data_IF_701218785642
#
_entry.id   IF_701218785642
#
_cell.length_a   1.000
_cell.length_b   1.000
_cell.length_c   1.000
_cell.angle_alpha   90.00
_cell.angle_beta   90.00
_cell.angle_gamma   90.00
#
_symmetry.space_group_name_H-M   'P 1'
#
loop_
_entity.id
_entity.type
_entity.pdbx_description
1 polymer ?
#
# COMPACT_ATOMS: atom_id res chain seq x y z
N UNK A 1 -7.61 29.62 43.51
CA UNK A 1 -8.89 29.74 43.48
C UNK A 1 -9.65 28.21 43.32
N UNK A 2 -10.98 27.82 44.28
CA UNK A 2 -11.82 26.75 44.22
C UNK A 2 -12.12 26.53 43.13
N UNK A 3 -12.63 25.45 42.53
CA UNK A 3 -13.63 25.45 41.15
C UNK A 3 -14.89 25.58 41.35
N UNK A 4 -15.40 26.16 42.30
CA UNK A 4 -16.54 26.78 42.70
C UNK A 4 -16.59 28.43 42.04
N UNK A 5 -15.47 29.24 42.01
CA UNK A 5 -15.43 30.35 41.14
C UNK A 5 -15.27 30.84 40.21
N UNK A 6 -16.55 31.77 39.65
CA UNK A 6 -16.94 31.74 38.84
C UNK A 6 -15.51 32.84 37.88
N UNK A 7 -15.24 33.13 36.79
CA UNK A 7 -13.95 33.58 35.96
C UNK A 7 -14.73 35.09 35.45
N UNK A 8 -14.16 36.32 36.00
CA UNK A 8 -14.44 37.02 36.01
C UNK A 8 -13.44 37.88 34.37
N UNK A 9 -13.88 39.04 34.16
CA UNK A 9 -13.63 39.76 32.76
C UNK A 9 -12.36 40.02 33.05
N UNK A 10 -11.89 40.75 34.27
CA UNK A 10 -10.19 40.85 35.01
C UNK A 10 -9.37 39.63 35.36
N UNK A 11 -9.56 38.62 34.91
CA UNK A 11 -8.91 37.30 35.34
C UNK A 11 -7.97 37.27 34.32
N UNK A 12 -6.91 37.07 34.33
CA UNK A 12 -5.67 36.38 33.65
C UNK A 12 -5.76 35.39 33.09
N UNK A 13 -6.63 34.52 32.08
CA UNK A 13 -6.70 33.10 31.93
C UNK A 13 -5.22 32.63 31.17
N UNK A 14 -4.09 32.10 31.86
CA UNK A 14 -3.37 31.32 31.52
C UNK A 14 -3.77 30.46 31.11
N UNK A 15 -3.75 29.85 29.14
CA UNK A 15 -3.93 28.84 28.91
C UNK A 15 -2.67 27.68 28.37
N UNK A 16 -2.25 27.58 29.57
CA UNK A 16 -1.04 26.67 30.24
C UNK A 16 -1.14 25.40 28.95
N UNK A 17 -0.71 25.36 27.64
CA UNK A 17 -0.52 24.20 26.52
C UNK A 17 -0.05 22.89 27.60
N UNK A 18 -0.92 21.68 27.35
CA UNK A 18 -0.71 21.11 27.90
C UNK A 18 1.11 19.87 28.29
N UNK A 19 1.78 20.76 28.92
CA UNK A 19 3.10 19.87 28.86
C UNK A 19 3.29 19.15 29.94
N UNK A 20 3.36 18.04 29.90
CA UNK A 20 3.78 16.71 30.79
C UNK A 20 3.66 15.37 30.07
N UNK A 21 4.62 14.91 29.06
CA UNK A 21 4.49 13.71 27.76
C UNK A 21 5.83 13.80 27.32
N UNK A 22 6.80 14.42 27.33
CA UNK A 22 8.19 13.77 26.83
C UNK A 22 8.44 14.80 25.99
N UNK A 23 9.86 14.96 25.93
CA UNK A 23 10.83 15.98 24.70
C UNK A 23 11.09 14.82 23.71
N UNK A 24 10.01 14.37 23.05
CA UNK A 24 9.42 14.10 21.50
C UNK A 24 10.24 15.28 20.64
N UNK A 25 11.82 15.31 20.06
CA UNK A 25 12.38 16.39 18.50
C UNK A 25 10.49 16.45 18.34
N UNK A 26 9.50 18.01 18.13
CA UNK A 26 8.91 18.05 17.53
C UNK A 26 9.40 18.04 15.66
N UNK A 27 9.57 16.53 15.09
CA UNK A 27 10.00 16.22 13.80
C UNK A 27 9.47 17.65 13.12
N UNK A 28 9.62 18.46 12.48
CA UNK A 28 9.57 19.32 11.18
C UNK A 28 8.01 18.34 10.42
N UNK A 29 6.85 18.65 10.69
CA UNK A 29 5.60 17.93 9.91
C UNK A 29 5.95 18.00 8.40
N UNK A 30 6.37 18.64 8.00
CA UNK A 30 6.97 19.10 6.39
C UNK A 30 8.10 17.88 5.76
N UNK A 31 9.52 18.34 7.31
CA UNK A 31 10.34 17.39 6.53
C UNK A 31 9.93 15.60 6.72
N UNK A 32 9.13 15.22 7.71
CA UNK A 32 8.79 13.84 7.66
C UNK A 32 7.77 13.92 6.63
N UNK A 33 6.94 14.36 6.02
CA UNK A 33 5.93 14.37 5.00
C UNK A 33 6.66 14.21 3.67
N UNK A 34 7.97 15.02 3.38
CA UNK A 34 8.69 15.01 2.35
C UNK A 34 9.53 13.54 2.24
N UNK A 35 10.05 12.77 3.55
CA UNK A 35 10.46 11.59 3.40
C UNK A 35 9.53 10.47 3.08
N UNK A 36 8.74 10.51 3.49
CA UNK A 36 7.28 9.23 2.93
C UNK A 36 7.14 9.79 1.62
N UNK A 37 7.00 10.87 1.12
CA UNK A 37 6.71 10.49 -0.51
C UNK A 37 8.27 10.20 -1.21
N UNK A 38 9.29 10.88 -0.74
CA UNK A 38 10.86 10.11 -1.04
C UNK A 38 10.76 8.87 -1.49
N UNK A 39 10.25 8.07 -0.32
CA UNK A 39 10.43 6.76 -0.39
C UNK A 39 9.59 5.79 -1.32
N UNK A 40 8.06 6.45 -0.90
CA UNK A 40 7.52 5.60 -2.23
C UNK A 40 7.86 5.95 -3.37
N UNK A 41 8.21 7.34 -4.02
CA UNK A 41 8.90 7.52 -5.26
C UNK A 41 10.34 6.67 -5.51
N UNK A 42 10.54 6.68 -4.48
CA UNK A 42 12.31 5.48 -4.74
C UNK A 42 11.43 4.08 -4.81
N UNK A 43 10.45 3.79 -4.29
CA UNK A 43 9.89 2.14 -4.38
C UNK A 43 9.65 1.93 -5.97
N UNK A 44 8.45 2.97 -6.23
CA UNK A 44 7.91 3.23 -7.65
C UNK A 44 9.33 3.53 -8.93
N UNK A 45 10.46 4.39 -7.95
CA UNK A 45 11.46 4.16 -9.26
C UNK A 45 12.68 3.21 -9.25
N UNK A 46 12.54 2.46 -8.39
CA UNK A 46 12.98 1.45 -8.57
C UNK A 46 12.31 -0.41 -8.66
N UNK A 47 11.33 -0.21 -8.89
CA UNK A 47 9.98 -0.82 -9.76
C UNK A 47 10.70 -0.85 -11.88
N UNK A 48 10.39 0.84 -11.72
CA UNK A 48 10.27 1.21 -12.87
C UNK A 48 11.67 1.24 -13.66
N UNK A 49 12.62 1.01 -12.95
CA UNK A 49 14.21 1.10 -13.24
C UNK A 49 14.27 -0.73 -13.61
N UNK A 50 13.89 -1.42 -12.90
CA UNK A 50 14.22 -2.39 -12.78
C UNK A 50 12.97 -3.29 -13.93
N UNK A 51 11.93 -2.87 -14.22
CA UNK A 51 11.24 -3.15 -15.41
C UNK A 51 12.15 -2.86 -16.90
N UNK A 52 13.04 -1.91 -17.05
CA UNK A 52 14.35 -1.91 -17.57
C UNK A 52 15.29 -2.81 -17.51
N UNK A 53 15.71 -3.13 -16.87
CA UNK A 53 16.75 -4.39 -16.23
C UNK A 53 16.61 -5.82 -17.40
N UNK A 54 15.33 -6.03 -17.26
CA UNK A 54 14.72 -7.04 -17.23
C UNK A 54 14.29 -8.51 -16.58
N UNK A 55 13.98 -9.44 -16.48
CA UNK A 55 12.53 -9.97 -15.44
C UNK A 55 13.24 -10.03 -14.45
N UNK A 56 14.55 -11.23 -14.13
CA UNK A 56 15.25 -11.25 -12.94
C UNK A 56 15.10 -9.98 -12.20
N UNK A 57 15.75 -9.07 -12.41
CA UNK A 57 15.48 -7.12 -11.69
C UNK A 57 14.63 -7.00 -11.13
N UNK A 58 13.93 -6.79 -12.14
CA UNK A 58 11.84 -6.68 -11.97
C UNK A 58 11.36 -7.61 -10.80
N UNK A 59 11.29 -8.87 -10.65
CA UNK A 59 11.19 -10.09 -9.74
C UNK A 59 11.82 -9.66 -8.53
N UNK A 60 13.04 -8.94 -8.29
CA UNK A 60 14.20 -9.26 -7.44
C UNK A 60 13.93 -7.11 -6.40
N UNK A 61 13.20 -6.19 -7.65
CA UNK A 61 12.87 -5.03 -7.05
C UNK A 61 11.09 -5.13 -6.52
N UNK A 62 10.45 -6.27 -7.03
CA UNK A 62 8.97 -6.55 -6.52
C UNK A 62 9.23 -6.80 -5.13
N UNK A 63 10.38 -8.18 -4.95
CA UNK A 63 10.19 -8.91 -3.55
C UNK A 63 11.06 -7.29 -2.47
N UNK A 64 11.79 -6.88 -2.94
CA UNK A 64 12.05 -6.14 -1.91
C UNK A 64 11.56 -4.44 -1.89
N UNK A 65 10.35 -3.89 -2.79
CA UNK A 65 9.49 -3.51 -2.40
C UNK A 65 8.48 -3.68 -1.27
N UNK A 66 7.80 -5.07 -2.18
CA UNK A 66 6.78 -5.51 -0.84
C UNK A 66 7.32 -5.86 0.51
N UNK A 67 8.40 -6.36 0.61
CA UNK A 67 9.35 -6.95 1.63
C UNK A 67 9.50 -5.90 2.47
N UNK A 68 9.79 -4.44 2.04
CA UNK A 68 9.91 -3.20 2.91
C UNK A 68 8.37 -2.71 3.49
N UNK A 69 7.56 -2.68 2.50
CA UNK A 69 6.41 -2.66 2.84
C UNK A 69 5.86 -3.29 3.88
N UNK A 70 5.19 -4.74 4.51
CA UNK A 70 5.54 -5.72 4.88
C UNK A 70 5.67 -5.13 6.59
N UNK A 71 7.37 -5.03 6.32
CA UNK A 71 8.45 -4.60 7.47
C UNK A 71 8.31 -3.18 7.64
N UNK A 72 7.92 -2.40 7.37
CA UNK A 72 6.96 -0.79 7.56
C UNK A 72 5.55 -1.30 8.55
N UNK A 73 4.65 -1.87 7.60
CA UNK A 73 3.57 -2.45 8.21
C UNK A 73 3.41 -2.70 9.48
N UNK A 74 4.10 -4.15 9.81
CA UNK A 74 4.61 -4.70 11.11
C UNK A 74 5.17 -3.82 11.95
N UNK A 75 6.17 -3.13 11.53
CA UNK A 75 6.94 -2.58 12.29
C UNK A 75 5.55 -1.48 13.62
N UNK A 76 5.32 -0.98 12.49
CA UNK A 76 3.75 0.48 12.99
C UNK A 76 2.59 -0.44 13.73
N UNK A 77 2.44 -1.47 13.36
CA UNK A 77 1.42 -2.20 13.13
C UNK A 77 1.62 -2.93 14.90
N UNK A 78 2.46 -3.06 15.27
CA UNK A 78 3.06 -3.79 16.70
C UNK A 78 2.18 -3.51 17.54
N UNK A 79 1.85 -2.63 17.56
CA UNK A 79 0.95 -2.15 19.09
C UNK A 79 -0.97 -1.75 19.01
N UNK A 80 -1.25 -2.11 18.00
CA UNK A 80 -2.52 -2.34 17.22
C UNK A 80 -3.26 -3.56 16.60
N UNK A 81 -2.91 -4.55 15.51
CA UNK A 81 -3.23 -5.20 14.91
C UNK A 81 -2.42 -6.33 14.95
N UNK A 82 -1.27 -5.95 15.73
CA UNK A 82 -0.60 -7.44 16.05
C UNK A 82 -0.88 -8.49 15.03
N UNK A 83 -0.05 -8.54 13.73
CA UNK A 83 0.42 -9.87 12.86
C UNK A 83 1.43 -10.12 12.95
N UNK A 84 1.48 -11.22 12.85
CA UNK A 84 3.15 -11.87 12.92
C UNK A 84 3.69 -11.49 11.05
N UNK A 85 4.85 -11.08 11.38
CA UNK A 85 6.15 -10.52 10.62
C UNK A 85 6.03 -11.71 9.23
N UNK A 86 6.68 -12.72 10.37
CA UNK A 86 7.03 -13.66 9.61
C UNK A 86 6.27 -14.37 8.16
N UNK A 87 5.29 -14.79 8.63
CA UNK A 87 4.65 -14.99 7.23
C UNK A 87 4.27 -14.13 6.17
N UNK A 88 4.15 -12.99 6.45
CA UNK A 88 3.69 -12.31 5.63
C UNK A 88 5.65 -11.50 4.65
N UNK A 89 6.22 -11.65 5.50
CA UNK A 89 7.60 -11.70 4.52
C UNK A 89 8.02 -13.11 3.76
N UNK A 90 7.48 -14.34 3.96
CA UNK A 90 7.49 -14.94 3.31
C UNK A 90 6.55 -14.92 1.98
N UNK A 91 5.81 -14.46 2.35
CA UNK A 91 4.75 -14.39 1.02
C UNK A 91 5.53 -13.44 0.28
N UNK A 92 5.87 -12.58 0.44
CA UNK A 92 7.07 -11.20 -0.52
C UNK A 92 8.12 -11.72 -0.88
N UNK A 93 8.36 -13.18 -0.36
CA UNK A 93 9.39 -14.10 -1.22
C UNK A 93 8.78 -15.01 -1.85
N UNK A 94 8.37 -15.60 -1.76
CA UNK A 94 7.36 -16.97 -2.26
C UNK A 94 6.69 -16.18 -3.46
N UNK A 95 5.60 -15.41 -2.83
CA UNK A 95 4.83 -14.96 -4.46
C UNK A 95 5.24 -15.08 -5.73
N UNK A 96 6.69 -13.87 -5.56
CA UNK A 96 6.86 -13.51 -6.75
C UNK A 96 7.85 -14.50 -7.40
N UNK A 97 8.74 -15.57 -6.60
CA UNK A 97 9.66 -16.40 -7.33
C UNK A 97 8.82 -17.38 -7.73
N UNK A 98 7.48 -18.02 -7.15
CA UNK A 98 6.38 -18.88 -7.60
C UNK A 98 6.01 -18.60 -8.86
N UNK A 99 5.42 -16.98 -8.83
CA UNK A 99 4.89 -16.77 -10.13
C UNK A 99 6.27 -16.63 -11.42
N UNK A 100 7.11 -16.48 -10.89
CA UNK A 100 8.24 -16.33 -12.22
C UNK A 100 8.75 -17.53 -12.45
N UNK A 101 8.49 -18.48 -11.73
CA UNK A 101 8.96 -20.41 -12.21
C UNK A 101 8.09 -20.48 -12.82
N UNK A 102 6.66 -20.79 -12.42
CA UNK A 102 5.53 -21.70 -12.65
C UNK A 102 4.22 -20.75 -12.85
N UNK A 103 4.16 -19.43 -13.00
CA UNK A 103 2.97 -18.70 -13.41
C UNK A 103 2.08 -18.63 -12.43
N UNK A 104 0.91 -18.49 -13.08
CA UNK A 104 -0.21 -18.02 -12.05
C UNK A 104 -0.54 -19.30 -11.11
N UNK A 105 0.20 -21.09 -11.83
CA UNK A 105 -0.11 -22.29 -10.92
C UNK A 105 0.95 -21.98 -8.92
N UNK A 106 1.44 -21.60 -9.87
CA UNK A 106 3.06 -20.48 -8.99
C UNK A 106 2.43 -20.41 -7.93
N UNK A 107 1.42 -19.25 -8.19
CA UNK A 107 0.95 -18.01 -7.31
C UNK A 107 0.22 -18.76 -6.34
N UNK A 108 -0.95 -19.68 -7.11
CA UNK A 108 -1.32 -20.23 -5.98
C UNK A 108 -0.98 -21.16 -5.33
N UNK A 109 0.04 -21.68 -5.52
CA UNK A 109 0.87 -22.83 -4.98
C UNK A 109 1.75 -21.46 -3.46
N UNK A 110 1.50 -20.39 -3.79
CA UNK A 110 2.71 -19.85 -3.22
C UNK A 110 1.93 -18.89 -1.57
N UNK A 111 0.30 -18.59 -2.04
CA UNK A 111 -0.35 -18.41 -1.48
C UNK A 111 -0.94 -19.91 -0.40
N UNK A 112 -1.43 -20.54 -0.78
CA UNK A 112 -1.39 -22.12 -0.18
C UNK A 112 -0.01 -22.15 0.73
N UNK A 113 1.04 -21.79 0.22
CA UNK A 113 2.16 -22.14 1.25
C UNK A 113 2.27 -20.50 2.41
N UNK A 114 2.08 -19.47 2.20
CA UNK A 114 2.00 -18.54 3.01
C UNK A 114 0.47 -19.12 4.46
N UNK A 115 -0.22 -19.50 3.83
CA UNK A 115 -1.87 -19.99 4.96
C UNK A 115 -0.85 -20.92 5.60
N UNK A 116 0.15 -22.26 5.31
CA UNK A 116 0.70 -23.15 5.63
C UNK A 116 1.34 -22.68 6.74
N UNK A 117 2.12 -21.87 6.31
CA UNK A 117 3.34 -20.83 7.51
C UNK A 117 2.43 -19.87 8.43
N UNK A 118 1.54 -19.12 8.35
CA UNK A 118 0.28 -18.28 8.87
C UNK A 118 -0.25 -19.15 10.21
N UNK A 119 -0.44 -20.51 10.02
CA UNK A 119 -1.30 -21.42 10.70
C UNK A 119 0.02 -22.54 11.59
N UNK A 120 1.68 -22.60 10.89
CA UNK A 120 2.66 -22.99 11.39
C UNK A 120 3.20 -21.97 12.31
N UNK A 121 2.86 -20.82 12.48
CA UNK A 121 3.38 -19.59 13.62
C UNK A 121 2.87 -19.60 14.65
N UNK A 122 1.07 -19.81 14.67
CA UNK A 122 0.49 -20.20 15.51
C UNK A 122 0.74 -21.35 16.33
N UNK A 123 1.07 -22.91 16.03
CA UNK A 123 2.42 -23.43 16.76
C UNK A 123 3.35 -23.62 17.64
N UNK A 124 3.99 -22.72 16.55
CA UNK A 124 5.75 -21.94 17.63
C UNK A 124 5.51 -20.86 18.47
N UNK A 125 4.56 -20.43 18.24
CA UNK A 125 4.63 -18.58 19.02
C UNK A 125 3.33 -18.73 19.53
N UNK A 126 2.90 -19.16 21.04
CA UNK A 126 1.59 -18.82 21.51
C UNK A 126 0.81 -17.56 21.28
N UNK A 127 1.69 -16.54 21.39
CA UNK A 127 1.50 -15.51 21.51
C UNK A 127 0.43 -14.94 20.27
N UNK A 128 0.42 -15.80 19.08
CA UNK A 128 0.15 -16.25 17.85
C UNK A 128 -1.53 -16.81 17.67
N UNK A 129 -1.80 -17.43 18.57
CA UNK A 129 -3.19 -18.13 18.78
C UNK A 129 -4.20 -17.37 19.07
N UNK A 130 -4.32 -16.21 19.10
CA UNK A 130 -5.42 -15.54 19.17
C UNK A 130 -6.70 -15.35 17.38
N UNK A 131 -7.66 -15.53 17.68
CA UNK A 131 -8.05 -15.23 16.03
C UNK A 131 -7.87 -13.88 15.49
N UNK A 132 -7.85 -13.08 16.04
CA UNK A 132 -7.16 -11.42 15.04
C UNK A 132 -5.87 -11.39 14.95
N UNK A 133 -4.86 -12.00 15.40
CA UNK A 133 -3.37 -12.40 15.30
C UNK A 133 -3.36 -13.40 14.03
N UNK A 134 -4.04 -14.05 14.01
CA UNK A 134 -3.74 -15.39 12.89
C UNK A 134 -4.39 -14.67 11.64
N UNK A 135 -5.88 -14.13 11.97
CA UNK A 135 -6.39 -13.82 10.66
C UNK A 135 -5.85 -12.37 9.90
N UNK A 136 -4.92 -11.65 10.35
CA UNK A 136 -4.28 -10.87 10.57
C UNK A 136 -2.90 -11.13 9.45
N UNK A 137 -2.45 -12.37 10.05
CA UNK A 137 -0.99 -12.43 9.62
C UNK A 137 -1.56 -13.43 8.40
N UNK A 138 -2.61 -14.08 8.36
CA UNK A 138 -3.04 -14.41 7.12
C UNK A 138 -3.61 -14.19 5.69
N UNK A 139 -4.00 -12.96 6.48
CA UNK A 139 -4.62 -11.32 5.20
C UNK A 139 -3.58 -10.77 4.76
N UNK A 140 -2.45 -10.25 5.76
CA UNK A 140 -1.10 -9.36 5.19
C UNK A 140 0.07 -10.55 4.02
N UNK A 141 -0.02 -11.92 4.35
CA UNK A 141 0.63 -12.56 3.93
C UNK A 141 -0.17 -12.94 2.45
N UNK A 142 -0.87 -13.28 2.69
CA UNK A 142 -2.23 -13.37 1.64
C UNK A 142 -2.09 -12.51 0.63
N UNK A 143 -1.85 -11.18 0.84
CA UNK A 143 -2.21 -9.85 0.23
C UNK A 143 -0.86 -9.64 -0.17
N UNK A 144 0.25 -9.55 0.12
CA UNK A 144 1.70 -9.69 0.47
C UNK A 144 2.18 -10.55 -1.16
N UNK A 145 1.91 -11.89 -0.64
CA UNK A 145 2.06 -12.97 -2.07
C UNK A 145 1.26 -13.06 -3.00
N UNK A 146 -0.08 -12.49 -3.09
CA UNK A 146 -0.94 -12.32 -4.67
C UNK A 146 -0.20 -11.24 -5.19
N UNK A 147 -0.02 -10.09 -4.27
CA UNK A 147 0.37 -8.64 -4.91
C UNK A 147 1.36 -8.59 -5.77
N UNK A 148 2.48 -9.80 -4.74
CA UNK A 148 3.95 -9.39 -5.23
C UNK A 148 3.94 -10.20 -6.58
N UNK A 149 3.49 -11.19 -6.41
CA UNK A 149 3.63 -12.37 -7.88
C UNK A 149 2.97 -11.92 -9.17
N UNK A 150 1.39 -11.14 -8.75
CA UNK A 150 0.71 -10.42 -9.65
C UNK A 150 1.52 -9.56 -10.19
N UNK A 151 2.18 -8.87 -10.24
CA UNK A 151 3.21 -7.90 -10.39
C UNK A 151 3.95 -8.95 -11.44
N UNK A 152 4.31 -9.65 -11.03
CA UNK A 152 5.80 -10.70 -11.56
C UNK A 152 4.75 -10.97 -12.88
N UNK A 153 3.05 -11.67 -12.55
CA UNK A 153 2.53 -12.30 -13.95
C UNK A 153 2.36 -11.33 -14.68
N UNK A 154 2.32 -9.67 -14.54
CA UNK A 154 1.64 -8.63 -15.31
C UNK A 154 3.15 -8.63 -16.21
N UNK A 155 4.38 -8.79 -15.95
CA UNK A 155 5.40 -8.27 -16.52
C UNK A 155 5.59 -9.72 -17.34
N UNK A 156 5.32 -11.17 -17.15
CA UNK A 156 5.87 -12.01 -18.08
C UNK A 156 4.41 -12.61 -19.11
N UNK A 157 3.93 -11.36 -18.61
CA UNK A 157 2.63 -11.71 -20.01
C UNK A 157 2.78 -11.01 -21.21
N UNK A 158 1.68 -11.51 -22.17
CA UNK A 158 2.05 -10.63 -23.74
C UNK A 158 1.82 -9.17 -23.12
N UNK A 159 3.12 -8.37 -24.24
CA UNK A 159 3.70 -6.91 -23.71
C UNK A 159 3.35 -6.57 -22.37
N UNK A 160 3.97 -6.93 -21.72
CA UNK A 160 4.03 -7.34 -20.23
C UNK A 160 5.10 -5.90 -19.45
N UNK A 161 6.04 -5.01 -20.94
CA UNK A 161 6.76 -4.11 -20.21
C UNK A 161 5.76 -3.35 -20.24
N UNK A 162 5.13 -3.48 -21.55
CA UNK A 162 4.22 -2.04 -21.85
C UNK A 162 2.79 -1.66 -20.42
N UNK A 163 2.09 -3.21 -20.46
CA UNK A 163 1.29 -3.58 -19.41
C UNK A 163 2.05 -2.83 -17.54
N UNK A 164 3.04 -3.31 -17.20
CA UNK A 164 3.93 -2.95 -16.40
C UNK A 164 4.42 -1.63 -16.29
N UNK A 165 4.42 -0.76 -17.36
CA UNK A 165 4.56 0.52 -17.47
C UNK A 165 3.08 1.54 -16.81
N UNK A 166 2.11 0.79 -17.59
CA UNK A 166 0.57 1.57 -17.27
C UNK A 166 0.45 1.19 -16.02
N UNK A 167 0.68 0.16 -15.39
CA UNK A 167 0.19 -0.11 -13.92
C UNK A 167 1.02 0.95 -13.08
N UNK A 168 2.41 1.32 -13.40
CA UNK A 168 3.33 2.14 -12.78
C UNK A 168 2.88 3.45 -12.63
N UNK A 169 2.53 3.93 -14.04
CA UNK A 169 2.06 5.46 -14.14
C UNK A 169 0.63 5.50 -13.77
N UNK A 170 -0.07 4.62 -13.61
CA UNK A 170 -1.29 4.60 -12.68
C UNK A 170 -0.97 5.32 -11.45
N UNK A 171 -0.35 4.68 -10.68
CA UNK A 171 0.15 4.12 -9.39
C UNK A 171 0.82 5.78 -8.66
N UNK A 172 1.70 6.26 -9.76
CA UNK A 172 2.01 7.08 -9.94
C UNK A 172 1.33 8.60 -10.07
N UNK A 173 0.62 8.85 -10.88
CA UNK A 173 -0.14 9.53 -10.95
C UNK A 173 -1.42 9.78 -9.64
N UNK A 174 -1.70 8.42 -9.08
CA UNK A 174 -2.73 8.07 -8.11
C UNK A 174 -1.65 9.08 -6.72
N UNK A 175 -0.90 8.26 -6.53
CA UNK A 175 0.02 8.68 -5.37
C UNK A 175 0.26 10.50 -5.59
N UNK A 176 0.71 10.83 -6.38
CA UNK A 176 0.51 12.79 -7.04
C UNK A 176 -0.78 13.32 -6.72
N UNK A 177 -1.78 12.91 -7.28
CA UNK A 177 -3.26 13.09 -7.15
C UNK A 177 -3.49 13.60 -5.40
N UNK A 178 -3.18 12.13 -4.86
CA UNK A 178 -3.45 12.41 -4.07
C UNK A 178 -2.61 12.93 -2.69
N UNK A 179 -1.49 13.80 -2.80
CA UNK A 179 -0.57 14.09 -2.35
C UNK A 179 -0.86 15.30 -2.50
N UNK A 180 -1.09 16.12 -3.58
CA UNK A 180 -1.27 17.52 -4.23
C UNK A 180 -2.50 17.87 -3.73
N UNK A 181 -3.96 17.16 -3.67
CA UNK A 181 -4.92 17.54 -2.84
C UNK A 181 -4.49 17.74 -1.05
N UNK A 182 -3.79 16.51 -0.36
CA UNK A 182 -3.78 16.94 0.78
C UNK A 182 -2.84 18.34 1.17
N UNK A 183 -1.82 18.74 0.23
CA UNK A 183 -1.23 19.76 0.41
C UNK A 183 -2.22 21.17 0.34
N UNK A 184 -3.12 21.31 -1.10
CA UNK A 184 -4.02 22.14 -1.36
C UNK A 184 -5.03 22.81 -0.07
N UNK A 185 -5.13 22.42 1.22
CA UNK A 185 -6.24 22.06 2.04
C UNK A 185 -6.97 22.92 2.12
N UNK A 186 -6.95 24.36 1.41
CA UNK A 186 -7.54 25.49 1.41
C UNK A 186 -8.33 26.30 0.27
N UNK A 187 -8.28 25.26 -0.53
CA UNK A 187 -8.63 25.22 -2.61
C UNK A 187 -9.28 23.93 -2.98
N UNK A 188 -9.03 23.04 -2.74
CA UNK A 188 -9.34 21.45 -3.14
C UNK A 188 -10.79 21.41 -3.30
N UNK A 189 -11.03 21.20 -4.32
CA UNK A 189 -12.07 21.23 -4.78
C UNK A 189 -12.78 19.57 -5.02
N UNK A 190 -11.94 18.56 -4.67
CA UNK A 190 -11.55 16.98 -4.73
C UNK A 190 -11.04 16.47 -3.84
N UNK A 191 -11.99 15.45 -2.74
CA UNK A 191 -11.11 15.36 -1.56
C UNK A 191 -9.76 13.66 -2.19
N UNK A 192 -8.97 13.88 -1.60
CA UNK A 192 -7.83 13.18 -1.75
C UNK A 192 -8.05 11.68 -2.79
N UNK A 193 -8.66 11.10 -2.22
CA UNK A 193 -9.32 9.51 -2.52
C UNK A 193 -10.18 9.55 -3.68
N UNK A 194 -10.51 10.68 -4.19
CA UNK A 194 -12.02 10.94 -4.90
C UNK A 194 -10.95 11.25 -6.47
N UNK A 195 -9.46 12.19 -6.24
CA UNK A 195 -8.53 12.70 -6.96
C UNK A 195 -7.59 11.84 -7.58
N UNK A 196 -7.61 10.61 -6.51
CA UNK A 196 -6.31 9.31 -7.00
C UNK A 196 -6.99 8.94 -7.83
N UNK A 197 -8.51 8.33 -7.39
CA UNK A 197 -9.90 7.10 -8.49
C UNK A 197 -9.92 7.83 -9.56
N UNK A 198 -9.59 9.41 -9.77
CA UNK A 198 -9.89 9.92 -11.14
C UNK A 198 -8.68 10.30 -12.11
N UNK A 199 -7.43 10.94 -11.17
CA UNK A 199 -6.76 10.81 -11.92
C UNK A 199 -5.73 8.98 -12.36
N UNK A 200 -6.32 8.20 -11.62
CA UNK A 200 -6.04 6.47 -11.95
C UNK A 200 -6.89 6.26 -13.35
N UNK A 201 -8.32 6.76 -13.29
CA UNK A 201 -9.21 6.11 -14.14
C UNK A 201 -9.20 6.74 -15.87
N UNK A 202 -8.65 8.49 -15.29
CA UNK A 202 -8.26 9.03 -16.68
C UNK A 202 -6.77 8.77 -17.68
N UNK A 203 -5.92 7.93 -16.61
CA UNK A 203 -4.75 8.16 -16.77
C UNK A 203 -4.46 6.72 -18.04
N UNK A 204 -5.53 5.78 -16.97
CA UNK A 204 -5.49 4.50 -17.64
C UNK A 204 -6.46 4.43 -19.00
N UNK A 205 -7.27 5.69 -19.20
CA UNK A 205 -8.31 5.73 -20.17
C UNK A 205 -7.09 6.41 -21.55
N UNK A 206 -6.71 7.49 -20.66
CA UNK A 206 -5.25 7.80 -22.37
C UNK A 206 -4.29 6.78 -22.78
N UNK A 207 -4.01 5.80 -21.74
CA UNK A 207 -3.11 4.83 -21.63
C UNK A 207 -3.72 4.01 -22.98
N UNK A 208 -5.24 3.23 -22.78
CA UNK A 208 -5.31 2.70 -23.49
C UNK A 208 -5.70 3.05 -24.95
N UNK A 209 -5.95 4.43 -25.02
CA UNK A 209 -5.88 4.73 -26.33
C UNK A 209 -4.25 5.22 -27.23
N UNK A 210 -3.66 5.54 -26.29
CA UNK A 210 -1.93 5.70 -26.32
C UNK A 210 -1.34 4.28 -27.00
N UNK A 211 -1.23 3.36 -26.30
CA UNK A 211 -0.73 2.36 -26.52
C UNK A 211 -1.15 1.49 -27.56
N UNK A 212 -2.20 1.86 -27.71
CA UNK A 212 -3.28 1.29 -29.26
C UNK A 212 -3.26 -0.54 -29.08
N UNK A 213 -3.30 -0.88 -27.89
CA UNK A 213 -3.74 -2.34 -27.32
C UNK A 213 -4.47 -2.73 -27.87
N UNK A 214 -4.54 -4.14 -28.47
CA UNK A 214 -5.64 -4.90 -28.71
C UNK A 214 -7.10 -5.13 -28.41
N UNK A 215 -7.46 -4.74 -27.30
CA UNK A 215 -8.18 -4.90 -25.87
C UNK A 215 -8.52 -3.10 -25.27
N UNK A 216 -8.35 -2.14 -25.76
CA UNK A 216 -8.55 -0.69 -24.85
C UNK A 216 -9.77 -1.17 -23.82
N UNK A 217 -10.59 -1.86 -24.00
CA UNK A 217 -11.33 -1.78 -22.83
C UNK A 217 -10.73 -3.11 -21.90
N UNK A 218 -10.08 -3.60 -21.72
CA UNK A 218 -9.52 -4.72 -20.78
C UNK A 218 -8.83 -3.40 -20.24
N UNK A 219 -8.05 -2.50 -20.38
CA UNK A 219 -7.10 -1.37 -20.15
C UNK A 219 -7.60 -0.56 -18.97
N UNK A 220 -9.29 -0.39 -19.42
CA UNK A 220 -9.99 0.31 -18.83
C UNK A 220 -10.71 -0.08 -17.57
N UNK A 221 -10.98 -1.06 -18.06
CA UNK A 221 -11.42 -1.56 -16.47
C UNK A 221 -10.46 -2.18 -15.58
N UNK A 222 -9.37 -2.64 -16.04
CA UNK A 222 -7.99 -2.85 -15.16
C UNK A 222 -7.72 -1.17 -14.69
N UNK A 223 -8.05 -0.09 -15.44
CA UNK A 223 -7.81 1.08 -14.59
C UNK A 223 -8.86 1.20 -13.57
N UNK A 224 -10.06 0.47 -13.68
CA UNK A 224 -11.40 1.01 -12.37
C UNK A 224 -10.94 0.14 -11.65
N UNK A 225 -9.86 -0.59 -11.73
CA UNK A 225 -9.78 -2.62 -10.86
C UNK A 225 -8.52 -1.92 -9.76
N UNK A 226 -7.76 -0.81 -10.74
CA UNK A 226 -6.45 -0.32 -9.98
C UNK A 226 -7.05 0.71 -9.03
N UNK A 227 -7.82 1.78 -9.32
CA UNK A 227 -8.46 2.74 -8.55
C UNK A 227 -8.92 2.30 -7.70
N UNK A 228 -9.82 1.02 -7.60
CA UNK A 228 -10.71 0.41 -6.48
C UNK A 228 -9.86 -0.18 -5.57
N UNK A 229 -8.39 -0.55 -6.38
CA UNK A 229 -7.34 -1.41 -5.72
C UNK A 229 -6.99 -0.58 -4.86
N UNK A 230 -6.18 1.28 -5.31
CA UNK A 230 -5.65 1.74 -4.43
C UNK A 230 -6.49 2.18 -3.27
N UNK A 231 -7.75 2.89 -3.22
CA UNK A 231 -8.28 2.91 -2.08
C UNK A 231 -8.58 2.11 -1.40
N UNK A 232 -9.34 0.17 -1.88
CA UNK A 232 -8.99 -0.84 -0.68
C UNK A 232 -7.51 -0.83 -0.03
N UNK A 233 -6.35 -0.78 -0.59
CA UNK A 233 -4.76 -0.83 0.09
C UNK A 233 -4.68 0.44 1.27
N UNK A 234 -4.85 1.68 0.52
CA UNK A 234 -5.04 2.36 1.73
C UNK A 234 -5.64 2.36 2.89
N UNK A 235 -6.83 2.43 3.17
CA UNK A 235 -7.99 1.43 4.08
C UNK A 235 -7.20 0.50 4.61
N UNK A 236 -6.66 -0.78 3.64
CA UNK A 236 -6.03 -1.71 4.48
C UNK A 236 -5.18 -1.52 5.48
N UNK A 237 -4.32 -0.38 4.24
CA UNK A 237 -2.99 -0.17 4.95
C UNK A 237 -3.27 0.73 6.82
N UNK A 238 -4.36 1.12 6.66
CA UNK A 238 -4.53 1.66 7.96
C UNK A 238 -4.84 1.14 9.34
N UNK A 239 -6.11 0.12 8.78
CA UNK A 239 -6.30 -1.38 9.46
C UNK A 239 -5.21 -2.01 10.19
N UNK A 240 -4.26 -2.26 9.39
CA UNK A 240 -2.76 -3.18 9.59
C UNK A 240 -2.27 -2.04 10.49
N UNK A 241 -2.44 -1.26 10.20
CA UNK A 241 -1.31 0.29 11.05
C UNK A 241 -1.96 0.29 12.33
N UNK A 242 -3.50 0.77 12.35
CA UNK A 242 -4.07 1.21 13.69
C UNK A 242 -5.17 -0.05 14.03
N UNK A 243 -5.26 -0.55 13.61
CA UNK A 243 -7.07 -1.37 14.34
C UNK A 243 -8.49 -0.56 13.67
N UNK A 244 -7.95 0.61 13.27
CA UNK A 244 -8.71 1.20 12.97
C UNK A 244 -9.07 2.05 11.26
N UNK A 245 -10.07 2.45 10.82
CA UNK A 245 -10.18 3.15 9.40
C UNK A 245 -10.08 4.44 9.67
N UNK A 246 -8.71 4.89 9.11
CA UNK A 246 -8.58 6.75 8.52
C UNK A 246 -8.70 7.05 7.61
N UNK A 247 -9.69 7.70 7.68
CA UNK A 247 -9.99 8.55 5.80
C UNK A 247 -8.73 9.40 5.62
N UNK A 248 -8.95 10.05 6.49
CA UNK A 248 -8.30 12.02 6.26
C UNK A 248 -7.21 11.98 7.20
N UNK A 249 -6.98 11.52 8.59
CA UNK A 249 -5.94 11.76 9.06
C UNK A 249 -4.40 10.68 9.17
N UNK A 250 -3.49 11.70 8.93
CA UNK A 250 -1.92 11.09 9.41
C UNK A 250 -1.91 9.69 9.68
N UNK A 251 -1.56 8.79 8.87
CA UNK A 251 -1.44 7.24 9.09
C UNK A 251 0.26 7.23 9.59
N UNK A 252 0.24 6.15 10.26
CA UNK A 252 1.94 5.90 11.05
C UNK A 252 2.31 5.36 10.16
N UNK A 253 4.04 5.38 9.75
CA UNK A 253 4.72 4.58 8.79
C UNK A 253 5.36 5.58 7.92
N UNK A 254 6.41 4.72 7.05
CA UNK A 254 6.70 5.45 6.51
C UNK A 254 6.95 5.16 4.79
N UNK A 255 6.17 4.28 4.83
CA UNK A 255 6.12 3.62 3.38
C UNK A 255 4.09 3.61 2.59
N UNK A 256 3.16 4.40 3.79
CA UNK A 256 1.97 5.11 3.73
C UNK A 256 1.45 5.54 2.32
N UNK A 257 1.86 5.80 1.26
CA UNK A 257 1.71 5.86 -0.06
C UNK A 257 1.77 4.59 -1.05
N UNK A 258 2.55 3.62 -0.72
CA UNK A 258 2.59 2.77 -1.31
C UNK A 258 1.36 1.88 -0.95
N UNK A 259 0.89 1.73 -0.25
CA UNK A 259 -0.36 0.98 0.85
C UNK A 259 -1.37 0.74 -0.46
N UNK A 260 -1.60 1.79 -1.33
CA UNK A 260 -2.62 1.66 -2.16
C UNK A 260 -2.06 0.99 -3.48
N UNK A 261 -1.06 1.25 -3.84
CA UNK A 261 -0.66 0.41 -5.08
C UNK A 261 -0.23 -1.65 -5.11
N UNK A 262 -0.52 -1.84 -3.70
CA UNK A 262 -0.23 -2.96 -3.08
C UNK A 262 -1.60 -3.93 -3.21
N UNK A 263 -2.42 -3.42 -3.10
CA UNK A 263 -3.83 -4.18 -2.97
C UNK A 263 -4.18 -3.99 -4.65
N UNK A 264 -3.97 -2.97 -5.35
CA UNK A 264 -3.86 -2.15 -6.62
C UNK A 264 -3.56 -3.25 -8.08
N UNK A 265 -2.22 -3.75 -7.28
CA UNK A 265 -1.05 -4.54 -8.43
C UNK A 265 -2.39 -6.18 -8.62
N UNK A 266 -2.49 -6.79 -7.49
CA UNK A 266 -3.10 -8.17 -7.25
C UNK A 266 -4.60 -7.86 -8.53
N UNK A 267 -5.34 -6.46 -8.41
CA UNK A 267 -6.53 -6.42 -8.96
C UNK A 267 -6.12 -6.12 -10.53
N UNK A 268 -5.31 -5.56 -10.88
CA UNK A 268 -4.56 -5.29 -12.10
C UNK A 268 -4.55 -6.83 -12.72
N UNK A 269 -3.83 -7.24 -12.37
CA UNK A 269 -3.86 -8.59 -12.71
C UNK A 269 -5.05 -9.55 -13.12
N UNK A 270 -5.90 -9.35 -12.20
CA UNK A 270 -6.49 -10.19 -12.10
C UNK A 270 -7.67 -9.85 -13.46
N UNK A 271 -8.25 -8.28 -13.28
CA UNK A 271 -8.46 -7.59 -14.53
C UNK A 271 -7.69 -8.07 -15.99
N UNK A 272 -6.83 -7.79 -16.17
CA UNK A 272 -6.09 -8.42 -17.50
C UNK A 272 -6.09 -10.19 -17.28
N UNK A 273 -6.01 -10.71 -16.53
CA UNK A 273 -6.22 -12.28 -16.57
C UNK A 273 -7.66 -12.84 -17.31
N UNK A 274 -8.65 -12.04 -16.76
CA UNK A 274 -10.05 -12.18 -17.12
C UNK A 274 -10.38 -11.97 -18.41
N UNK A 275 -10.03 -10.93 -19.20
CA UNK A 275 -10.26 -10.10 -19.93
C UNK A 275 -8.88 -10.16 -21.40
N UNK A 276 -8.38 -11.36 -21.20
CA UNK A 276 -7.13 -11.45 -21.87
C UNK A 276 -7.67 -12.68 -22.38
#
# INVERSE_FOLDING_TARGET
AGPETGVNESDEIALLPPVSGGSAAVRDPTVESQFHVFLAAAALGALLIANFMGEQWYVTAVVGVFGFWVWDVFEEGRTASGFSAWPALAGTLVGPLAAYAWGSAGLGAAVAFVVMTAFVSAIVQPENRTIDRLAGTVLAGVIAATSAGALVLVRLGIDGDSRTLAFLVMIGLANLAFGATLAGSSRAWLDPHTAAALATIIVGVALAFITGDESPLALIIAACMVAGGFLAGRTLGSLLRRGDLFLMSKLPGRLIHVDGGIVAAALYWMALALLA
#
